data_IF_626911542849
#
_entry.id   IF_626911542849
#
_cell.length_a   1.000
_cell.length_b   1.000
_cell.length_c   1.000
_cell.angle_alpha   90.00
_cell.angle_beta   90.00
_cell.angle_gamma   90.00
#
_symmetry.space_group_name_H-M   'P 1'
#
loop_
_entity.id
_entity.type
_entity.pdbx_description
1 polymer ?
#
# COMPACT_ATOMS: atom_id res chain seq x y z
N UNK A 1 -102.36 12.67 18.10
CA UNK A 1 -101.98 12.23 16.64
C UNK A 1 -101.03 12.95 15.91
N UNK A 2 -100.20 12.00 15.35
CA UNK A 2 -99.30 11.74 13.96
C UNK A 2 -98.77 12.92 14.03
N UNK A 3 -97.31 13.18 14.18
CA UNK A 3 -96.38 12.98 13.01
C UNK A 3 -96.22 14.10 12.59
N UNK A 4 -95.00 15.06 12.77
CA UNK A 4 -94.07 15.81 11.76
C UNK A 4 -92.81 16.12 11.91
N UNK A 5 -91.82 15.02 12.29
CA UNK A 5 -90.64 15.05 12.57
C UNK A 5 -89.48 15.45 11.49
N UNK A 6 -89.13 16.74 10.94
CA UNK A 6 -88.54 17.08 10.09
C UNK A 6 -87.06 16.38 10.57
N UNK A 7 -85.95 15.08 9.68
CA UNK A 7 -84.84 15.51 10.29
C UNK A 7 -84.00 15.88 9.00
N UNK A 8 -83.17 16.65 9.25
CA UNK A 8 -81.79 17.18 8.61
C UNK A 8 -80.78 16.03 8.61
N UNK A 9 -80.59 16.12 7.09
CA UNK A 9 -79.43 15.32 6.30
C UNK A 9 -78.43 15.98 7.39
N UNK A 10 -77.51 15.41 8.23
CA UNK A 10 -76.08 14.93 8.75
C UNK A 10 -75.57 14.85 7.44
N UNK A 11 -74.67 15.76 6.80
CA UNK A 11 -74.10 16.38 6.16
C UNK A 11 -72.51 15.30 7.41
N UNK A 12 -72.35 13.57 6.63
CA UNK A 12 -71.44 13.19 7.20
C UNK A 12 -70.21 13.59 6.24
N UNK A 13 -69.32 14.25 7.02
CA UNK A 13 -67.85 15.22 6.47
C UNK A 13 -67.15 13.84 6.97
N UNK A 14 -66.80 12.58 5.93
CA UNK A 14 -65.92 11.82 6.36
C UNK A 14 -64.72 12.16 6.49
N UNK A 15 -63.85 11.85 7.74
CA UNK A 15 -62.73 12.61 8.04
C UNK A 15 -61.56 11.59 7.19
N UNK A 16 -60.88 11.96 6.52
CA UNK A 16 -59.58 10.96 5.80
C UNK A 16 -59.30 9.76 6.90
N UNK A 17 -59.32 8.71 6.56
CA UNK A 17 -59.02 7.50 7.30
C UNK A 17 -57.19 8.34 7.57
N UNK A 18 -56.52 8.57 8.54
CA UNK A 18 -55.14 8.75 8.45
C UNK A 18 -54.45 7.63 8.61
N UNK A 19 -54.90 6.24 7.79
CA UNK A 19 -54.38 5.33 8.32
C UNK A 19 -54.14 4.61 6.72
N UNK A 20 -54.62 4.78 5.90
CA UNK A 20 -54.78 4.50 4.64
C UNK A 20 -53.21 4.78 3.88
N UNK A 21 -53.00 3.32 3.58
CA UNK A 21 -51.26 2.86 2.97
C UNK A 21 -51.82 2.06 1.94
N UNK A 22 -51.95 3.03 0.57
CA UNK A 22 -52.53 2.27 -0.70
C UNK A 22 -51.74 1.31 -1.57
N UNK A 23 -50.45 1.35 -1.39
CA UNK A 23 -49.53 0.37 -2.09
C UNK A 23 -48.80 -0.49 -0.58
N UNK A 24 -48.76 -0.21 0.76
CA UNK A 24 -48.17 -0.89 1.51
C UNK A 24 -46.77 -0.46 1.99
N UNK A 25 -46.14 0.38 1.54
CA UNK A 25 -44.92 0.77 1.64
C UNK A 25 -44.43 1.55 3.21
N UNK A 26 -45.75 1.82 3.83
CA UNK A 26 -45.30 2.08 5.64
C UNK A 26 -45.61 3.48 5.31
N UNK A 27 -45.63 3.93 3.94
CA UNK A 27 -46.31 5.82 4.14
C UNK A 27 -47.58 5.92 3.95
N UNK A 28 -48.14 6.78 4.89
CA UNK A 28 -49.70 6.90 4.60
C UNK A 28 -49.94 7.73 3.31
N UNK A 29 -51.12 7.49 2.41
CA UNK A 29 -51.32 8.10 1.07
C UNK A 29 -51.59 9.60 1.71
N UNK A 30 -52.20 9.96 2.96
CA UNK A 30 -52.43 11.77 3.19
C UNK A 30 -50.46 12.12 3.58
N UNK A 31 -49.69 11.26 4.20
CA UNK A 31 -47.85 11.84 3.69
C UNK A 31 -47.84 12.31 2.76
N UNK A 32 -47.83 10.91 1.75
CA UNK A 32 -47.13 10.83 0.30
C UNK A 32 -48.14 11.58 -0.42
N UNK A 33 -49.16 12.46 -0.57
CA UNK A 33 -49.50 13.77 -0.99
C UNK A 33 -49.09 14.69 -0.27
N UNK A 34 -48.83 14.94 0.77
CA UNK A 34 -47.83 15.87 0.97
C UNK A 34 -46.23 16.23 1.07
N UNK A 35 -45.94 15.18 0.90
CA UNK A 35 -44.17 15.41 0.46
C UNK A 35 -43.99 15.19 -0.80
N UNK A 36 -45.07 14.49 -2.24
CA UNK A 36 -44.97 14.66 -3.65
C UNK A 36 -45.11 12.88 -3.90
N UNK A 37 -44.88 11.93 -3.21
CA UNK A 37 -45.06 10.72 -3.69
C UNK A 37 -46.19 10.28 -4.34
N UNK A 38 -46.29 9.02 -5.21
CA UNK A 38 -47.25 8.42 -5.27
C UNK A 38 -48.36 7.15 -4.64
N UNK A 39 -49.06 7.64 -4.46
CA UNK A 39 -50.09 6.59 -3.06
C UNK A 39 -50.29 5.30 -3.92
N UNK A 40 -50.18 4.73 -5.23
CA UNK A 40 -50.19 3.66 -6.04
C UNK A 40 -49.01 3.47 -6.25
N UNK A 41 -48.33 3.47 -5.73
CA UNK A 41 -46.75 3.50 -6.19
C UNK A 41 -45.79 3.12 -5.07
N UNK A 42 -45.45 2.17 -4.61
CA UNK A 42 -44.24 2.01 -3.26
C UNK A 42 -42.74 2.47 -3.33
N UNK A 43 -42.58 3.23 -4.43
CA UNK A 43 -41.06 3.70 -4.80
C UNK A 43 -41.36 4.23 -6.13
N UNK A 44 -41.36 5.85 -5.70
CA UNK A 44 -41.71 6.80 -6.50
C UNK A 44 -40.64 7.09 -7.96
N UNK A 45 -39.79 7.08 -6.96
CA UNK A 45 -38.52 7.24 -8.50
C UNK A 45 -37.87 6.12 -9.23
N UNK A 46 -37.96 4.78 -8.45
CA UNK A 46 -38.04 3.92 -9.25
C UNK A 46 -36.49 3.01 -9.01
N UNK A 47 -35.73 3.45 -7.83
CA UNK A 47 -34.39 3.44 -7.62
C UNK A 47 -33.75 2.48 -7.11
N UNK A 48 -35.27 1.47 -6.16
CA UNK A 48 -35.09 0.15 -5.91
C UNK A 48 -35.80 0.14 -3.65
N UNK A 49 -35.33 1.35 -3.83
CA UNK A 49 -36.38 1.54 -1.90
C UNK A 49 -37.42 1.83 -2.35
N UNK A 50 -38.27 1.16 -1.31
CA UNK A 50 -39.54 2.13 -0.97
C UNK A 50 -39.62 3.57 -0.68
N UNK A 51 -40.67 4.37 -1.13
CA UNK A 51 -40.48 5.99 -0.38
C UNK A 51 -40.50 5.74 1.44
N UNK A 52 -41.19 4.55 2.18
CA UNK A 52 -40.54 4.17 3.51
C UNK A 52 -39.99 3.87 4.04
N UNK A 53 -38.85 3.22 3.18
CA UNK A 53 -37.34 2.60 3.65
C UNK A 53 -36.79 4.25 2.99
N UNK A 54 -36.96 4.65 2.50
CA UNK A 54 -36.03 6.18 1.99
C UNK A 54 -36.30 7.16 3.40
N UNK A 55 -37.74 7.50 3.61
CA UNK A 55 -38.25 8.33 4.70
C UNK A 55 -37.61 7.84 5.98
N UNK A 56 -38.06 6.68 6.51
CA UNK A 56 -37.95 6.26 7.93
C UNK A 56 -36.40 5.86 8.17
N UNK A 57 -35.63 5.15 7.03
CA UNK A 57 -34.51 4.23 7.39
C UNK A 57 -33.07 4.98 6.68
N UNK A 58 -33.30 5.24 5.52
CA UNK A 58 -31.81 6.04 4.97
C UNK A 58 -32.13 7.34 5.37
N UNK A 59 -33.24 8.16 5.13
CA UNK A 59 -33.02 9.72 5.04
C UNK A 59 -33.13 10.03 3.79
N UNK A 60 -32.91 9.88 2.89
CA UNK A 60 -32.84 10.09 1.19
C UNK A 60 -34.32 10.55 0.68
N UNK A 61 -34.46 11.31 -0.36
CA UNK A 61 -35.47 12.12 -0.83
C UNK A 61 -36.24 11.42 -2.02
N UNK A 62 -37.52 10.56 -1.47
CA UNK A 62 -37.86 9.48 -2.03
C UNK A 62 -38.40 10.15 -3.79
N UNK A 63 -37.84 11.43 -4.40
CA UNK A 63 -38.45 12.08 -5.51
C UNK A 63 -37.06 12.02 -5.84
N UNK A 64 -35.64 11.19 -5.91
CA UNK A 64 -34.56 11.59 -6.42
C UNK A 64 -33.95 10.31 -6.21
N UNK A 65 -33.74 9.54 -7.22
CA UNK A 65 -32.99 8.39 -7.40
C UNK A 65 -31.54 8.47 -6.51
N UNK A 66 -31.12 9.59 -6.53
CA UNK A 66 -29.40 9.53 -6.34
C UNK A 66 -29.06 11.06 -5.51
N UNK A 67 -29.67 10.88 -4.09
CA UNK A 67 -29.72 11.96 -3.37
C UNK A 67 -28.52 12.71 -3.35
N UNK A 68 -27.41 12.53 -3.33
CA UNK A 68 -26.31 12.73 -3.21
C UNK A 68 -25.53 13.94 -4.54
N UNK A 69 -26.12 12.91 -5.67
CA UNK A 69 -25.69 13.17 -6.66
C UNK A 69 -24.36 13.10 -7.56
N UNK A 70 -23.95 11.78 -6.59
CA UNK A 70 -22.41 11.27 -7.32
C UNK A 70 -22.80 10.17 -8.31
N UNK A 71 -23.81 10.32 -8.95
CA UNK A 71 -24.55 9.17 -9.82
C UNK A 71 -24.50 7.73 -9.76
N UNK A 72 -24.42 7.15 -8.45
CA UNK A 72 -24.86 6.09 -7.99
C UNK A 72 -26.70 6.14 -7.50
N UNK A 73 -27.37 5.08 -7.94
CA UNK A 73 -28.48 5.13 -6.71
C UNK A 73 -28.82 4.92 -5.41
N UNK A 74 -29.04 5.54 -4.52
CA UNK A 74 -29.56 5.46 -3.09
C UNK A 74 -30.00 3.68 -3.14
N UNK A 75 -30.75 3.56 -3.78
CA UNK A 75 -30.87 1.73 -3.81
C UNK A 75 -30.03 1.16 -4.31
N UNK A 76 -29.02 1.06 -5.19
CA UNK A 76 -27.60 0.39 -5.72
C UNK A 76 -26.67 0.81 -4.31
N UNK A 77 -26.46 2.11 -3.79
CA UNK A 77 -25.47 2.53 -2.71
C UNK A 77 -25.73 1.40 -1.25
N UNK A 78 -27.32 1.36 -0.84
CA UNK A 78 -27.60 0.54 0.26
C UNK A 78 -27.62 -1.00 -0.46
N UNK A 79 -28.42 -0.70 -1.29
CA UNK A 79 -28.14 -2.59 -1.66
C UNK A 79 -27.70 -3.46 -2.40
N UNK A 80 -26.20 -2.81 -3.02
CA UNK A 80 -24.88 -2.69 -4.00
C UNK A 80 -23.95 -3.14 -3.19
N UNK A 81 -23.53 -1.57 -2.96
CA UNK A 81 -21.79 -1.15 -2.34
C UNK A 81 -22.12 -1.07 -1.20
N UNK A 82 -23.15 -0.55 0.02
CA UNK A 82 -22.57 -0.50 0.97
C UNK A 82 -22.18 1.16 1.66
N UNK A 83 -22.27 1.67 0.77
CA UNK A 83 -21.74 3.29 0.60
C UNK A 83 -22.91 4.22 1.26
N UNK A 84 -22.69 5.24 1.65
CA UNK A 84 -23.82 6.44 2.05
C UNK A 84 -24.85 7.32 1.45
N UNK A 85 -25.46 7.15 1.07
CA UNK A 85 -26.22 7.93 -0.15
C UNK A 85 -26.42 9.11 0.08
N UNK A 86 -26.00 9.74 1.51
CA UNK A 86 -26.44 11.16 1.85
C UNK A 86 -24.78 11.62 1.61
N UNK A 87 -23.90 10.90 1.05
CA UNK A 87 -22.68 11.58 1.27
C UNK A 87 -21.70 11.16 -0.31
N UNK A 88 -21.51 11.67 -0.83
CA UNK A 88 -21.22 11.28 -2.51
C UNK A 88 -19.71 10.64 -2.31
N UNK A 89 -18.83 10.66 -1.07
CA UNK A 89 -17.43 10.23 -0.90
C UNK A 89 -17.02 9.77 0.72
N UNK A 90 -17.96 8.45 0.53
CA UNK A 90 -17.97 7.53 1.50
C UNK A 90 -16.81 7.18 2.81
N UNK A 91 -15.93 7.35 1.90
CA UNK A 91 -14.14 6.62 2.66
C UNK A 91 -13.42 8.41 3.11
N UNK A 92 -14.23 8.91 2.53
CA UNK A 92 -13.46 10.23 2.52
C UNK A 92 -11.85 10.48 2.08
N UNK A 93 -11.63 9.78 0.98
CA UNK A 93 -10.21 9.68 0.10
C UNK A 93 -10.24 11.07 -0.95
N UNK A 94 -11.22 11.61 -1.27
CA UNK A 94 -11.54 12.80 -2.27
C UNK A 94 -11.84 12.11 -4.03
N UNK A 95 -12.23 10.65 -4.32
CA UNK A 95 -13.20 10.41 -5.35
C UNK A 95 -14.50 10.49 -4.74
N UNK A 96 -15.35 10.37 -5.80
CA UNK A 96 -16.99 10.06 -5.28
C UNK A 96 -17.35 8.58 -5.45
N UNK A 97 -17.96 7.69 -5.21
CA UNK A 97 -18.47 6.25 -4.58
C UNK A 97 -18.66 6.13 -5.97
N UNK A 98 -19.24 7.18 -6.83
CA UNK A 98 -19.68 6.95 -8.21
C UNK A 98 -18.77 6.78 -9.34
N UNK A 99 -17.36 7.63 -8.88
CA UNK A 99 -16.43 7.65 -9.66
C UNK A 99 -15.16 6.85 -8.93
N UNK A 100 -15.09 6.14 -8.03
CA UNK A 100 -14.66 4.65 -7.66
C UNK A 100 -15.36 3.74 -8.13
N UNK A 101 -16.61 3.40 -7.79
CA UNK A 101 -16.95 2.16 -8.95
C UNK A 101 -17.21 1.97 -10.15
N UNK A 102 -17.87 3.62 -11.00
CA UNK A 102 -17.99 3.53 -12.53
C UNK A 102 -16.60 3.76 -13.32
N UNK A 103 -15.98 4.23 -12.63
CA UNK A 103 -14.48 4.93 -13.34
C UNK A 103 -13.40 4.11 -13.17
N UNK A 104 -12.99 4.24 -11.39
CA UNK A 104 -11.41 3.68 -11.19
C UNK A 104 -11.75 2.03 -11.03
N UNK A 105 -12.35 1.76 -10.66
CA UNK A 105 -13.03 0.59 -10.07
C UNK A 105 -11.95 0.16 -8.21
N UNK A 106 -12.18 1.08 -7.96
CA UNK A 106 -11.43 0.84 -6.24
C UNK A 106 -12.87 0.28 -5.54
N UNK A 107 -12.76 0.35 -4.29
CA UNK A 107 -13.32 -0.23 -3.27
C UNK A 107 -13.80 1.47 -2.55
N UNK A 108 -14.97 1.81 -2.85
CA UNK A 108 -15.67 3.35 -1.84
C UNK A 108 -15.76 2.77 -1.08
N UNK A 109 -15.20 2.09 0.02
CA UNK A 109 -15.39 1.67 1.70
C UNK A 109 -13.59 2.03 2.17
N UNK A 110 -12.88 1.90 1.13
CA UNK A 110 -11.24 2.15 1.95
C UNK A 110 -10.81 3.15 0.73
N UNK A 111 -10.38 3.64 1.20
CA UNK A 111 -9.52 5.19 0.98
C UNK A 111 -7.93 4.62 0.22
N UNK A 112 -7.54 3.66 0.00
CA UNK A 112 -6.42 2.79 0.05
C UNK A 112 -6.59 1.20 -0.45
N UNK A 113 -6.94 1.10 -1.54
CA UNK A 113 -7.89 0.39 -2.55
C UNK A 113 -6.63 -1.26 -2.78
N UNK A 114 -5.74 -1.11 -2.65
CA UNK A 114 -4.35 -2.01 -2.71
C UNK A 114 -3.78 -2.17 -1.21
N UNK A 115 -3.74 -1.68 -0.39
CA UNK A 115 -2.75 -1.21 0.84
C UNK A 115 -1.63 -1.20 0.98
N UNK A 116 -0.97 0.04 -0.18
CA UNK A 116 0.27 0.37 -0.56
C UNK A 116 0.92 1.48 0.64
N UNK A 117 0.00 2.20 1.06
CA UNK A 117 0.33 3.71 2.23
C UNK A 117 -0.42 4.70 1.29
N UNK A 118 -0.71 5.01 -0.18
CA UNK A 118 -1.42 6.20 -1.11
C UNK A 118 -2.38 5.52 -1.02
N UNK A 119 -3.50 6.94 -1.07
CA UNK A 119 -5.21 6.98 -0.91
C UNK A 119 -5.08 6.97 -2.66
N UNK A 120 -6.07 6.27 -2.89
CA UNK A 120 -7.19 6.39 -4.23
C UNK A 120 -6.84 7.57 -5.15
N UNK A 121 -7.30 8.62 -4.60
CA UNK A 121 -6.68 10.46 -5.24
C UNK A 121 -5.67 10.24 -5.04
N UNK A 122 -4.87 10.01 -4.53
CA UNK A 122 -3.40 10.51 -4.19
C UNK A 122 -2.97 9.63 -5.59
N UNK A 123 -2.87 8.55 -6.01
CA UNK A 123 -2.39 7.88 -6.89
C UNK A 123 -2.85 7.96 -8.41
N UNK A 124 -4.54 8.26 -8.40
CA UNK A 124 -5.01 8.99 -9.68
C UNK A 124 -4.63 10.46 -9.86
N UNK A 125 -4.23 11.17 -9.17
CA UNK A 125 -4.35 12.80 -9.42
C UNK A 125 -3.01 12.82 -9.22
N UNK A 126 -2.20 12.98 -8.43
CA UNK A 126 -1.20 13.14 -7.98
C UNK A 126 0.20 12.15 -8.53
N UNK A 127 0.15 10.93 -8.63
CA UNK A 127 1.08 9.88 -8.65
C UNK A 127 0.92 9.37 -10.18
N UNK A 128 -0.04 9.35 -10.94
CA UNK A 128 -0.34 8.90 -11.84
C UNK A 128 0.16 7.26 -11.69
N UNK A 129 -0.12 6.74 -10.62
CA UNK A 129 -0.28 5.28 -10.59
C UNK A 129 -1.98 4.54 -10.56
N UNK A 130 -1.13 3.29 -10.70
CA UNK A 130 -2.98 2.31 -10.52
C UNK A 130 -3.04 2.21 -9.25
N UNK A 131 -4.48 2.30 -8.48
CA UNK A 131 -4.45 2.11 -7.15
C UNK A 131 -5.40 0.89 -7.36
N UNK A 132 -5.23 -0.08 -8.28
CA UNK A 132 -5.68 -1.45 -7.62
C UNK A 132 -4.19 -2.35 -7.92
N UNK A 133 -3.07 -1.73 -8.03
CA UNK A 133 -1.93 -2.42 -8.02
C UNK A 133 -0.76 -1.92 -7.37
N UNK A 134 -0.01 -2.30 -5.89
CA UNK A 134 0.68 -1.42 -5.19
C UNK A 134 1.95 -1.67 -5.76
N UNK A 135 2.15 -2.01 -7.13
CA UNK A 135 3.18 -1.91 -7.66
C UNK A 135 3.24 -1.35 -9.20
N UNK A 136 2.90 -0.17 -9.26
CA UNK A 136 2.84 -0.08 -11.06
C UNK A 136 3.61 -0.51 -12.04
N UNK A 137 4.92 -0.38 -11.56
CA UNK A 137 5.78 -0.81 -12.32
C UNK A 137 6.05 -1.81 -12.94
N UNK A 138 5.97 -2.78 -11.65
CA UNK A 138 6.16 -4.26 -11.25
C UNK A 138 7.85 -4.41 -10.83
N UNK A 139 8.46 -3.73 -10.58
CA UNK A 139 10.01 -3.56 -10.13
C UNK A 139 10.16 -4.32 -8.29
N UNK A 140 8.82 -4.37 -7.62
CA UNK A 140 9.01 -4.90 -6.50
C UNK A 140 9.27 -3.87 -5.40
N UNK A 141 8.80 -2.86 -5.55
CA UNK A 141 8.66 -1.62 -4.47
C UNK A 141 7.05 -1.08 -4.62
N UNK A 142 6.62 -0.94 -3.72
CA UNK A 142 4.96 -0.35 -3.77
C UNK A 142 5.45 1.06 -4.12
N UNK A 143 4.07 1.51 -4.65
CA UNK A 143 4.14 2.46 -5.21
C UNK A 143 4.24 3.72 -3.76
N UNK A 144 3.78 3.21 -2.93
CA UNK A 144 3.54 4.09 -2.00
C UNK A 144 5.04 3.87 -0.89
N UNK A 145 5.98 2.99 -1.14
CA UNK A 145 7.42 2.66 -0.99
C UNK A 145 8.27 3.80 -1.81
N UNK A 146 8.31 3.74 -3.02
CA UNK A 146 8.74 4.40 -4.05
C UNK A 146 8.77 6.17 -3.63
N UNK A 147 7.39 6.21 -3.21
CA UNK A 147 7.13 7.96 -3.17
C UNK A 147 7.76 8.33 -1.35
N UNK A 148 7.94 7.12 -0.49
CA UNK A 148 8.30 7.78 0.55
C UNK A 148 10.29 7.46 0.48
N UNK A 149 10.71 7.19 -0.79
CA UNK A 149 11.72 6.96 -0.83
C UNK A 149 12.53 8.24 -1.94
N UNK A 150 11.35 8.83 -2.36
CA UNK A 150 11.78 9.92 -3.22
C UNK A 150 12.05 9.55 -4.38
N UNK A 151 11.21 8.46 -5.15
CA UNK A 151 11.58 7.92 -6.41
C UNK A 151 10.52 7.42 -7.32
N UNK A 152 10.49 7.12 -8.61
CA UNK A 152 9.28 7.12 -9.29
C UNK A 152 8.64 6.23 -9.76
N UNK A 153 7.50 5.84 -8.79
CA UNK A 153 6.43 4.71 -9.04
C UNK A 153 6.06 4.19 -10.86
N UNK A 154 6.33 4.93 -11.45
CA UNK A 154 6.51 4.91 -13.13
C UNK A 154 7.47 4.13 -13.62
N UNK A 155 9.00 4.05 -13.40
CA UNK A 155 9.59 3.85 -13.57
C UNK A 155 10.54 2.31 -13.27
N UNK A 156 10.54 1.13 -14.12
CA UNK A 156 11.00 -0.17 -13.82
C UNK A 156 12.31 -0.34 -13.00
N UNK A 157 12.96 0.74 -13.35
CA UNK A 157 14.50 0.58 -13.03
C UNK A 157 14.97 1.55 -11.36
N UNK A 158 13.91 2.15 -11.16
CA UNK A 158 14.31 2.93 -9.74
C UNK A 158 13.09 2.56 -8.85
N UNK A 159 13.14 2.00 -7.79
CA UNK A 159 14.58 2.11 -6.83
C UNK A 159 15.91 1.26 -7.59
N UNK A 160 17.26 1.43 -7.53
CA UNK A 160 17.67 0.89 -7.54
C UNK A 160 17.95 -0.78 -7.10
N UNK A 161 17.47 -2.15 -7.66
CA UNK A 161 17.76 -3.15 -6.55
C UNK A 161 19.39 -3.51 -6.99
N UNK A 162 19.86 -3.65 -5.80
CA UNK A 162 21.52 -4.22 -5.48
C UNK A 162 20.70 -5.80 -4.47
N UNK A 163 20.55 -6.25 -5.31
CA UNK A 163 20.64 -8.13 -4.94
C UNK A 163 22.09 -8.45 -3.94
N UNK A 164 22.90 -8.50 -5.12
CA UNK A 164 24.49 -8.86 -4.44
C UNK A 164 25.33 -7.50 -4.47
N UNK A 165 26.54 -7.42 -4.19
CA UNK A 165 27.81 -6.89 -4.15
C UNK A 165 29.05 -7.64 -4.50
N UNK A 166 30.10 -7.55 -5.19
CA UNK A 166 31.39 -8.20 -5.64
C UNK A 166 31.84 -8.75 -3.58
N UNK A 167 32.41 -9.54 -3.46
CA UNK A 167 33.01 -10.01 -2.45
C UNK A 167 34.51 -10.05 -3.15
N UNK A 168 35.02 -9.78 -2.35
CA UNK A 168 36.64 -9.21 -2.39
C UNK A 168 37.57 -10.38 -2.25
N UNK A 169 38.78 -10.48 -2.50
CA UNK A 169 39.15 -11.87 -1.68
C UNK A 169 40.92 -11.08 -1.19
N UNK A 170 41.96 -11.39 -0.02
CA UNK A 170 42.60 -10.96 0.46
C UNK A 170 43.90 -11.73 0.37
N UNK A 171 45.49 -11.44 0.29
CA UNK A 171 46.48 -12.05 0.39
C UNK A 171 46.59 -12.79 1.70
N UNK A 172 47.42 -13.58 2.00
CA UNK A 172 47.34 -14.03 3.41
C UNK A 172 48.35 -13.29 4.16
N UNK A 173 48.18 -13.12 5.21
CA UNK A 173 48.37 -11.85 6.42
C UNK A 173 48.16 -10.71 5.89
N UNK A 174 47.63 -10.26 4.62
CA UNK A 174 47.00 -8.62 4.28
C UNK A 174 46.20 -8.24 4.67
N UNK A 175 45.55 -7.17 4.59
CA UNK A 175 44.37 -6.05 4.78
C UNK A 175 44.54 -4.96 3.51
N UNK A 176 45.62 -4.71 2.69
CA UNK A 176 45.53 -3.96 1.65
C UNK A 176 44.56 -4.72 0.31
N UNK A 177 43.90 -3.52 -0.09
CA UNK A 177 43.06 -3.65 -0.99
C UNK A 177 44.28 -3.93 -2.40
N UNK A 178 44.54 -4.88 -3.59
CA UNK A 178 45.50 -4.60 -4.09
C UNK A 178 44.37 -4.44 -5.82
N UNK A 179 45.01 -4.25 -6.62
CA UNK A 179 44.40 -4.17 -8.36
C UNK A 179 43.35 -4.81 -8.80
N UNK A 180 43.08 -6.10 -8.01
CA UNK A 180 42.14 -7.07 -8.38
C UNK A 180 40.56 -6.28 -7.35
N UNK A 181 41.07 -6.23 -6.59
CA UNK A 181 40.02 -6.19 -5.25
C UNK A 181 39.16 -4.72 -5.38
N UNK A 182 40.51 -3.81 -6.09
CA UNK A 182 40.24 -2.14 -6.67
C UNK A 182 38.98 -2.50 -7.33
N UNK A 183 38.70 -2.95 -8.62
CA UNK A 183 38.08 -3.58 -9.96
C UNK A 183 37.05 -3.73 -9.53
N UNK A 184 36.93 -4.81 -8.17
CA UNK A 184 35.71 -5.13 -7.98
C UNK A 184 35.22 -4.51 -6.95
N UNK A 185 35.57 -4.01 -6.65
CA UNK A 185 35.39 -2.79 -5.37
C UNK A 185 34.93 -1.38 -5.88
N UNK A 186 35.56 -1.07 -7.14
CA UNK A 186 34.69 -0.13 -7.76
C UNK A 186 33.49 -0.37 -8.72
N UNK A 187 33.42 -0.89 -9.12
CA UNK A 187 32.02 -2.03 -9.71
C UNK A 187 30.40 -1.62 -8.50
N UNK A 188 31.37 -2.11 -7.29
CA UNK A 188 29.93 -2.01 -6.40
C UNK A 188 29.81 -0.40 -5.60
N UNK A 189 31.20 0.42 -6.18
CA UNK A 189 30.97 1.95 -5.81
C UNK A 189 29.81 2.17 -6.86
N UNK A 190 30.07 2.39 -8.07
CA UNK A 190 29.24 2.30 -9.06
C UNK A 190 27.65 1.94 -8.95
N UNK A 191 27.22 0.86 -8.31
CA UNK A 191 26.19 0.33 -8.05
C UNK A 191 25.86 1.46 -6.61
N UNK A 192 26.19 1.31 -5.66
CA UNK A 192 26.20 2.32 -4.37
C UNK A 192 25.72 3.66 -4.76
N UNK A 193 26.52 4.13 -5.56
CA UNK A 193 26.44 5.53 -6.19
C UNK A 193 24.79 5.71 -7.09
N UNK A 194 24.33 5.11 -7.57
CA UNK A 194 23.40 4.73 -8.38
C UNK A 194 21.90 4.47 -7.19
N UNK A 195 22.03 3.63 -5.74
CA UNK A 195 21.58 3.41 -4.85
C UNK A 195 21.63 3.94 -4.06
N UNK A 196 21.56 5.32 -3.40
CA UNK A 196 21.65 6.34 -2.80
C UNK A 196 20.83 6.05 -1.25
N UNK A 197 19.85 5.30 -1.02
CA UNK A 197 19.09 4.93 0.04
C UNK A 197 19.83 3.61 0.43
N UNK A 198 20.40 3.01 -0.31
CA UNK A 198 21.04 1.86 0.31
C UNK A 198 22.31 1.93 1.37
N UNK A 199 21.91 0.87 2.24
CA UNK A 199 23.23 1.06 3.54
C UNK A 199 23.63 -0.38 3.41
N UNK A 200 24.68 -0.22 3.60
CA UNK A 200 26.10 -1.33 3.77
C UNK A 200 26.70 -2.07 4.37
N UNK A 201 27.04 -3.35 4.76
CA UNK A 201 27.04 -3.81 5.96
C UNK A 201 28.95 -4.55 4.99
N UNK A 202 29.99 -4.33 6.00
CA UNK A 202 31.53 -5.45 5.58
C UNK A 202 31.30 -5.89 6.50
N UNK A 203 31.08 -7.54 6.11
CA UNK A 203 31.47 -8.31 6.88
C UNK A 203 33.13 -9.18 6.70
N UNK A 204 33.97 -8.66 7.11
CA UNK A 204 35.41 -9.79 7.22
C UNK A 204 35.53 -10.37 7.74
N UNK A 205 36.43 -11.61 6.98
CA UNK A 205 36.95 -12.58 7.81
C UNK A 205 38.61 -13.45 7.37
N UNK A 206 38.88 -14.18 8.05
CA UNK A 206 40.21 -14.98 8.18
C UNK A 206 40.57 -16.27 7.95
N UNK A 207 41.57 -17.09 7.52
CA UNK A 207 41.28 -18.17 7.41
C UNK A 207 41.67 -18.43 8.66
N UNK A 208 41.85 -19.94 8.94
CA UNK A 208 42.09 -20.95 10.55
C UNK A 208 43.46 -20.48 11.23
N UNK A 209 44.19 -19.66 10.01
CA UNK A 209 45.88 -19.89 10.27
C UNK A 209 45.76 -18.48 11.19
N UNK A 210 46.74 -19.13 12.55
CA UNK A 210 47.12 -18.00 13.69
C UNK A 210 45.73 -17.75 14.57
N UNK A 211 45.94 -17.12 15.75
CA UNK A 211 45.23 -17.10 16.90
C UNK A 211 44.20 -16.23 16.56
N UNK A 212 42.86 -16.30 17.86
CA UNK A 212 41.74 -16.41 17.08
C UNK A 212 41.99 -14.52 17.38
N UNK A 213 42.13 -14.29 18.48
CA UNK A 213 42.74 -12.73 19.02
C UNK A 213 43.41 -11.68 17.99
N UNK A 214 43.92 -11.98 17.09
CA UNK A 214 44.72 -11.78 15.88
C UNK A 214 43.91 -11.78 14.66
N UNK A 215 42.94 -13.04 14.14
CA UNK A 215 42.18 -12.96 13.84
C UNK A 215 41.37 -11.85 13.37
N UNK A 216 40.81 -11.99 14.29
CA UNK A 216 39.61 -11.05 14.78
C UNK A 216 39.97 -9.41 14.35
N UNK A 217 41.56 -8.87 15.07
CA UNK A 217 42.17 -7.76 14.60
C UNK A 217 42.35 -7.42 12.74
N UNK A 218 42.87 -8.35 12.44
CA UNK A 218 42.53 -8.86 11.44
C UNK A 218 41.66 -8.54 10.14
N UNK A 219 40.46 -9.47 10.49
CA UNK A 219 39.55 -8.68 9.66
C UNK A 219 38.95 -7.32 9.96
N UNK A 220 39.43 -7.42 11.34
CA UNK A 220 38.18 -6.22 11.35
C UNK A 220 39.42 -4.99 10.43
N UNK A 221 40.44 -5.11 10.36
CA UNK A 221 41.28 -3.97 9.44
C UNK A 221 41.50 -4.67 7.91
N UNK A 222 40.77 -5.57 7.38
CA UNK A 222 40.12 -5.92 6.14
C UNK A 222 39.06 -5.28 6.25
N UNK A 223 38.09 -4.86 6.65
CA UNK A 223 36.80 -4.67 6.84
C UNK A 223 36.80 -2.58 6.86
N UNK A 224 37.73 -2.55 7.42
CA UNK A 224 38.14 -1.17 7.24
C UNK A 224 38.77 -0.70 5.89
N UNK A 225 39.81 -1.30 5.49
CA UNK A 225 40.58 -1.23 4.12
C UNK A 225 38.91 -0.97 3.09
N UNK A 226 38.03 -1.88 3.12
CA UNK A 226 36.96 -1.43 2.05
C UNK A 226 36.01 -0.60 2.45
N UNK A 227 35.96 -0.38 3.86
CA UNK A 227 35.04 1.14 4.11
C UNK A 227 35.71 2.73 3.70
N UNK A 228 36.77 2.38 3.79
CA UNK A 228 38.26 3.52 3.33
C UNK A 228 38.26 3.58 1.91
N UNK A 229 37.90 2.31 1.36
CA UNK A 229 37.86 2.50 -0.63
C UNK A 229 36.70 2.81 -0.56
N UNK A 230 35.55 2.30 -0.30
CA UNK A 230 34.81 3.32 -0.25
C UNK A 230 33.81 4.71 -0.08
N UNK A 231 34.68 5.21 1.38
CA UNK A 231 34.49 6.49 1.47
C UNK A 231 35.54 7.24 0.15
N UNK A 232 36.80 6.67 0.25
CA UNK A 232 37.53 7.39 -0.93
C UNK A 232 37.15 7.99 -2.28
N UNK A 233 36.06 6.86 -2.54
CA UNK A 233 35.36 7.00 -4.04
C UNK A 233 33.45 7.50 -3.95
N UNK A 234 33.73 8.34 -2.81
CA UNK A 234 32.53 9.31 -2.64
C UNK A 234 31.60 8.17 -1.76
N UNK A 235 31.45 7.05 -1.26
CA UNK A 235 30.60 6.23 -0.62
C UNK A 235 30.34 7.26 1.04
N UNK A 236 28.79 7.70 1.47
CA UNK A 236 29.32 8.02 2.75
C UNK A 236 29.09 7.75 3.73
N UNK A 237 29.93 7.78 5.01
CA UNK A 237 30.39 7.01 5.86
C UNK A 237 28.86 6.20 6.96
N UNK A 238 27.83 7.45 6.81
CA UNK A 238 26.56 6.72 7.69
C UNK A 238 25.86 5.68 6.89
N UNK A 239 26.40 5.60 5.75
CA UNK A 239 25.59 4.41 4.84
C UNK A 239 26.50 3.18 4.95
N UNK A 240 27.74 2.96 5.79
CA UNK A 240 28.63 1.65 6.07
C UNK A 240 28.91 1.63 7.11
N UNK A 241 28.34 0.31 7.60
CA UNK A 241 29.04 -0.52 8.67
C UNK A 241 29.73 -1.25 8.52
N UNK A 242 30.66 -1.99 9.39
CA UNK A 242 31.61 -2.87 9.39
C UNK A 242 32.07 -3.52 10.63
N UNK A 243 32.44 -5.03 10.14
CA UNK A 243 32.54 -6.20 10.91
C UNK A 243 33.76 -7.41 11.13
N UNK A 244 34.86 -6.82 11.83
CA UNK A 244 35.68 -7.94 11.40
C UNK A 244 34.76 -9.29 11.99
N UNK A 245 34.81 -10.16 11.87
CA UNK A 245 34.01 -11.40 12.45
C UNK A 245 35.43 -12.80 12.53
N UNK A 246 36.89 -12.19 12.49
CA UNK A 246 37.73 -13.41 12.76
C UNK A 246 37.81 -14.72 11.55
N UNK A 247 37.90 -15.85 12.45
CA UNK A 247 38.08 -16.78 11.41
C UNK A 247 36.78 -17.28 10.75
N UNK A 248 36.79 -17.59 9.73
CA UNK A 248 35.77 -18.43 9.06
C UNK A 248 35.94 -19.64 8.37
N UNK A 249 35.97 -20.77 8.64
CA UNK A 249 36.03 -22.34 7.89
C UNK A 249 34.58 -22.86 6.64
N UNK A 250 34.90 -22.32 5.24
CA UNK A 250 34.18 -23.15 4.54
C UNK A 250 35.05 -24.93 4.97
N UNK A 251 34.53 -25.96 4.53
CA UNK A 251 35.15 -26.98 4.68
C UNK A 251 36.33 -27.64 4.26
N UNK A 252 36.69 -26.50 3.21
CA UNK A 252 38.01 -26.85 2.49
C UNK A 252 39.01 -26.17 2.99
N UNK A 253 39.40 -25.44 4.20
CA UNK A 253 40.80 -24.83 4.07
C UNK A 253 41.79 -25.62 5.18
N UNK A 254 42.74 -26.08 5.28
CA UNK A 254 43.24 -27.10 5.93
C UNK A 254 45.05 -26.01 6.08
N UNK A 255 44.97 -26.43 7.61
CA UNK A 255 46.30 -25.53 8.23
C UNK A 255 47.52 -25.74 7.42
N UNK A 256 47.44 -26.78 7.36
CA UNK A 256 49.28 -26.93 6.71
C UNK A 256 49.22 -26.31 5.41
N UNK A 257 48.33 -26.01 4.85
CA UNK A 257 48.34 -25.49 3.35
C UNK A 257 47.78 -24.00 2.97
N UNK A 258 48.03 -23.27 3.48
CA UNK A 258 47.69 -21.94 3.71
C UNK A 258 47.10 -20.90 2.05
N UNK A 259 47.96 -21.69 1.26
CA UNK A 259 47.34 -21.25 -0.02
C UNK A 259 46.60 -21.79 -1.12
N UNK A 260 46.14 -23.11 0.07
CA UNK A 260 44.57 -23.75 -0.84
C UNK A 260 43.59 -22.95 -1.00
N UNK A 261 43.11 -23.00 -2.39
CA UNK A 261 41.97 -22.61 -2.77
C UNK A 261 40.54 -22.51 -1.59
N UNK A 262 40.53 -23.54 -0.67
CA UNK A 262 39.33 -22.90 0.31
C UNK A 262 40.12 -21.91 1.59
N UNK A 263 41.49 -22.10 1.88
CA UNK A 263 41.92 -21.00 2.53
C UNK A 263 41.91 -19.27 1.78
N UNK A 264 41.93 -19.42 0.50
CA UNK A 264 42.24 -18.07 -0.40
C UNK A 264 40.52 -17.30 -0.37
N UNK A 265 39.66 -18.78 -0.19
CA UNK A 265 37.96 -18.30 -0.04
C UNK A 265 37.48 -18.14 1.36
N UNK A 266 38.16 -18.24 2.16
CA UNK A 266 38.29 -17.45 3.85
C UNK A 266 38.81 -16.10 4.37
N UNK A 267 39.64 -15.96 3.28
CA UNK A 267 40.38 -14.88 2.99
C UNK A 267 39.50 -13.53 2.49
N UNK A 268 38.32 -13.33 3.19
CA UNK A 268 37.44 -12.59 2.08
C UNK A 268 36.85 -10.92 3.15
N UNK A 269 36.37 -10.54 2.05
CA UNK A 269 35.03 -8.87 2.85
C UNK A 269 34.11 -9.55 1.66
N UNK A 270 32.40 -9.11 2.39
CA UNK A 270 31.76 -9.67 1.80
C UNK A 270 30.95 -7.97 2.23
N UNK A 271 30.54 -7.65 1.18
CA UNK A 271 29.77 -5.78 1.14
C UNK A 271 27.96 -6.94 1.35
N UNK A 272 27.48 -6.70 2.36
CA UNK A 272 25.79 -6.51 2.56
C UNK A 272 25.46 -5.62 2.05
N UNK A 273 24.55 -5.33 0.98
CA UNK A 273 23.25 -4.56 1.03
C UNK A 273 22.32 -4.61 2.31
N UNK A 274 21.88 -3.84 2.72
CA UNK A 274 21.01 -3.75 3.87
C UNK A 274 19.51 -2.66 3.20
N UNK A 275 18.87 -3.53 3.27
CA UNK A 275 17.73 -2.81 2.60
C UNK A 275 17.33 -1.34 3.02
N UNK A 276 17.03 -0.82 2.71
CA UNK A 276 16.21 0.59 3.55
C UNK A 276 15.43 0.19 4.30
N UNK A 277 14.21 -0.51 3.51
CA UNK A 277 12.89 -0.79 4.15
C UNK A 277 12.83 -2.21 4.17
N UNK A 278 11.83 -2.64 5.47
CA UNK A 278 11.61 -4.32 5.65
C UNK A 278 10.97 -4.78 3.69
N UNK A 279 11.68 -5.72 3.43
CA UNK A 279 11.32 -6.76 2.14
C UNK A 279 9.86 -6.86 2.86
N UNK A 280 8.87 -7.14 1.98
CA UNK A 280 7.85 -7.35 1.99
C UNK A 280 8.34 -9.10 2.42
N UNK A 281 7.23 -9.59 3.65
CA UNK A 281 7.08 -11.08 3.81
C UNK A 281 6.54 -11.58 2.73
N UNK A 282 7.79 -12.58 2.26
CA UNK A 282 7.82 -13.58 1.07
C UNK A 282 6.21 -13.81 1.07
N UNK A 283 5.79 -13.67 0.30
CA UNK A 283 4.48 -13.86 -0.04
C UNK A 283 3.98 -15.49 0.10
N UNK A 284 3.73 -16.17 1.12
CA UNK A 284 3.31 -17.23 1.44
C UNK A 284 2.63 -18.00 0.23
N UNK A 285 3.82 -18.66 -0.59
CA UNK A 285 3.10 -19.80 -1.81
C UNK A 285 2.13 -21.14 -0.94
#
# INVERSE_FOLDING_TARGET
MTQTGCRTAEEVTEEPDETVDTDGDGVPDYVELEIGTDPENPDTDGDGLTDGEELYEHNTDPLVADTDGDGLSDGDEVLVYGTDPLNPDTDGDGLSDGDEILRYRTDPLDSDSDDDGLSDYDEIYVHGTDPNNPDTDGDGFTDGQEIEMGTDPLDPNDPPFIEELNTINFDFDRSNIDQRAARQLSENVEALKDAPNYRVRVDAYTDQVGGDQYNLRLSQRRANAVVTFYRENGISEDRIESRGLGKVSTSACHDDQPDDPGCRADRKAETIPLHPFPQRPEARR
#
